data_IF_205129259997
#
_entry.id   IF_205129259997
#
_cell.length_a   1.000
_cell.length_b   1.000
_cell.length_c   1.000
_cell.angle_alpha   90.00
_cell.angle_beta   90.00
_cell.angle_gamma   90.00
#
_symmetry.space_group_name_H-M   'P 1'
#
loop_
_entity.id
_entity.type
_entity.pdbx_description
1 polymer ?
#
# COMPACT_ATOMS: atom_id res chain seq x y z
N UNK A 1 -5.53 14.13 -35.82
CA UNK A 1 -4.02 14.35 -34.22
C UNK A 1 -3.14 13.36 -35.23
N UNK A 2 -1.87 13.84 -34.48
CA UNK A 2 -0.41 13.43 -34.47
C UNK A 2 -0.61 11.92 -33.56
N UNK A 3 -0.22 10.67 -34.17
CA UNK A 3 -0.02 9.05 -33.72
C UNK A 3 0.77 9.36 -31.99
N UNK A 4 0.28 9.41 -30.93
CA UNK A 4 1.44 9.14 -29.85
C UNK A 4 2.18 8.49 -29.91
N UNK A 5 3.48 8.44 -29.94
CA UNK A 5 4.50 7.61 -29.92
C UNK A 5 4.36 6.95 -28.36
N UNK A 6 4.25 5.28 -29.23
CA UNK A 6 4.16 4.58 -27.57
C UNK A 6 5.39 4.62 -26.54
N UNK A 7 4.95 4.91 -24.93
CA UNK A 7 5.87 5.10 -24.10
C UNK A 7 7.07 4.20 -23.87
N UNK A 8 8.24 3.78 -23.22
CA UNK A 8 8.83 2.83 -22.27
C UNK A 8 7.98 2.63 -21.40
N UNK A 9 7.97 3.89 -20.66
CA UNK A 9 7.45 3.99 -19.38
C UNK A 9 5.89 5.20 -18.75
N UNK A 10 4.76 4.72 -17.61
CA UNK A 10 4.06 5.68 -17.67
C UNK A 10 3.93 5.82 -16.09
N UNK A 11 3.96 7.63 -15.79
CA UNK A 11 3.99 7.35 -13.92
C UNK A 11 2.33 7.31 -13.50
N UNK A 12 2.59 6.79 -12.71
CA UNK A 12 1.45 6.11 -12.34
C UNK A 12 0.56 7.23 -12.09
N UNK A 13 -0.83 7.33 -12.12
CA UNK A 13 -2.17 8.12 -11.51
C UNK A 13 -1.80 7.75 -10.05
N UNK A 14 -1.93 9.10 -9.06
CA UNK A 14 -2.39 8.85 -7.73
C UNK A 14 -3.47 9.19 -6.90
N UNK A 15 -3.79 8.50 -6.00
CA UNK A 15 -5.14 9.01 -5.23
C UNK A 15 -4.82 10.11 -4.51
N UNK A 16 -5.81 10.51 -4.03
CA UNK A 16 -5.84 12.15 -2.63
C UNK A 16 -6.52 10.82 -1.49
N UNK A 17 -5.98 11.52 -0.49
CA UNK A 17 -6.94 11.18 0.82
C UNK A 17 -7.84 11.15 1.29
N UNK A 18 -8.59 10.56 1.95
CA UNK A 18 -10.52 10.85 2.20
C UNK A 18 -10.23 10.26 3.71
N UNK A 19 -11.14 10.39 5.01
CA UNK A 19 -11.14 10.31 5.81
C UNK A 19 -12.13 9.47 6.49
N UNK A 20 -13.27 9.45 5.94
CA UNK A 20 -14.37 8.68 5.85
C UNK A 20 -14.60 8.03 4.67
N UNK A 21 -15.38 6.66 4.67
CA UNK A 21 -15.92 6.05 3.55
C UNK A 21 -17.41 6.86 3.13
N UNK A 22 -17.84 6.85 1.77
CA UNK A 22 -18.82 7.14 1.15
C UNK A 22 -19.46 6.46 0.36
N UNK A 23 -20.75 6.34 -0.07
CA UNK A 23 -21.78 5.68 -1.30
C UNK A 23 -21.89 6.84 -2.45
N UNK A 24 -21.52 6.30 -3.26
CA UNK A 24 -21.93 7.10 -4.26
C UNK A 24 -21.90 6.31 -6.12
N UNK A 25 -23.65 6.41 -6.60
CA UNK A 25 -23.67 5.95 -8.16
C UNK A 25 -22.48 6.31 -9.09
N UNK A 26 -21.78 7.04 -8.54
CA UNK A 26 -21.03 8.04 -9.95
C UNK A 26 -19.78 7.45 -10.07
N UNK A 27 -19.40 6.37 -8.44
CA UNK A 27 -18.45 5.75 -7.90
C UNK A 27 -17.84 4.20 -7.99
N UNK A 28 -16.88 4.09 -8.28
CA UNK A 28 -16.71 2.30 -8.18
C UNK A 28 -15.57 2.24 -6.88
N UNK A 29 -15.58 1.06 -6.45
CA UNK A 29 -14.77 1.20 -5.26
C UNK A 29 -14.18 -0.51 -5.27
N UNK A 30 -12.97 -0.26 -4.94
CA UNK A 30 -11.81 -1.31 -5.17
C UNK A 30 -10.80 -1.39 -4.12
N UNK A 31 -10.60 -2.58 -3.25
CA UNK A 31 -9.86 -2.93 -2.04
C UNK A 31 -8.72 -2.34 -2.48
N UNK A 32 -8.43 -1.29 -1.55
CA UNK A 32 -6.65 -0.94 -1.36
C UNK A 32 -6.08 -2.02 -1.35
N UNK A 33 -4.91 -2.60 -2.24
CA UNK A 33 -4.10 -3.40 -2.01
C UNK A 33 -2.62 -3.16 -1.19
N UNK A 34 -2.51 -3.54 -0.61
CA UNK A 34 -0.71 -3.44 0.40
C UNK A 34 0.40 -4.21 -0.60
N UNK A 35 0.96 -3.56 -1.40
CA UNK A 35 2.17 -4.10 -2.13
C UNK A 35 2.94 -3.04 -2.71
N UNK A 36 3.14 -3.18 -3.70
CA UNK A 36 4.58 -2.25 -4.73
C UNK A 36 3.80 -1.97 -5.82
N UNK A 37 3.86 -1.18 -6.21
CA UNK A 37 2.75 -0.25 -7.52
C UNK A 37 3.67 -1.06 -8.47
N UNK A 38 3.22 -1.42 -9.57
CA UNK A 38 4.13 -1.91 -10.95
C UNK A 38 2.99 -1.76 -11.87
N UNK A 39 3.99 -1.07 -13.16
CA UNK A 39 3.75 -0.53 -14.56
C UNK A 39 4.09 -1.52 -15.68
N UNK A 40 3.25 -2.52 -15.79
CA UNK A 40 3.58 -3.55 -16.98
C UNK A 40 3.54 -3.10 -18.51
N UNK A 41 4.70 -2.78 -18.86
CA UNK A 41 4.80 -2.45 -20.61
C UNK A 41 5.53 -3.48 -21.37
N UNK A 42 4.64 -3.46 -22.10
CA UNK A 42 4.83 -5.02 -23.35
C UNK A 42 4.99 -3.86 -24.59
N UNK A 43 6.24 -4.11 -25.11
CA UNK A 43 6.89 -3.24 -26.52
C UNK A 43 6.12 -4.39 -27.42
N UNK A 44 6.60 -3.44 -28.54
CA UNK A 44 5.87 -3.91 -29.70
C UNK A 44 6.33 -5.31 -30.80
N UNK A 45 7.01 -5.99 -29.70
CA UNK A 45 7.73 -7.39 -30.21
C UNK A 45 7.43 -7.97 -28.69
N UNK A 46 6.43 -7.76 -27.97
CA UNK A 46 5.79 -8.40 -27.05
C UNK A 46 6.16 -8.65 -25.93
N UNK A 47 7.55 -7.75 -25.72
CA UNK A 47 8.96 -8.45 -24.40
C UNK A 47 7.96 -7.44 -23.20
N UNK A 48 7.65 -8.57 -21.88
CA UNK A 48 7.15 -7.03 -20.91
C UNK A 48 8.49 -6.93 -20.30
N UNK A 49 8.11 -5.66 -19.27
CA UNK A 49 8.59 -5.23 -18.87
C UNK A 49 8.14 -4.55 -17.88
N UNK A 50 8.32 -4.85 -16.30
CA UNK A 50 7.62 -4.35 -14.76
C UNK A 50 8.44 -3.05 -14.20
N UNK A 51 7.76 -1.97 -13.97
CA UNK A 51 8.52 -0.88 -13.68
C UNK A 51 7.72 -0.42 -12.15
N UNK A 52 8.71 0.15 -11.32
CA UNK A 52 7.58 0.34 -9.55
C UNK A 52 7.33 1.83 -10.27
N UNK A 53 6.55 2.28 -9.30
CA UNK A 53 6.09 3.62 -9.23
C UNK A 53 7.03 5.11 -9.54
N UNK A 54 8.40 5.02 -9.44
CA UNK A 54 9.07 5.41 -9.67
C UNK A 54 10.17 5.28 -10.96
N UNK A 55 9.71 3.95 -11.68
CA UNK A 55 10.45 3.91 -13.04
C UNK A 55 11.66 2.83 -12.44
N UNK A 56 11.57 2.21 -11.66
CA UNK A 56 12.83 1.23 -11.37
C UNK A 56 12.84 0.49 -11.39
N UNK A 57 13.27 -1.22 -12.72
CA UNK A 57 12.71 -2.46 -12.65
C UNK A 57 12.48 -3.13 -11.46
N UNK A 58 11.46 -4.01 -11.16
CA UNK A 58 11.02 -4.76 -10.72
C UNK A 58 10.92 -6.37 -10.90
N UNK A 59 11.48 -6.40 -12.08
CA UNK A 59 11.53 -8.33 -12.45
C UNK A 59 12.30 -9.28 -11.77
N UNK A 60 13.51 -8.43 -11.66
CA UNK A 60 14.67 -9.21 -10.66
C UNK A 60 13.98 -9.29 -9.36
N UNK A 61 13.08 -8.12 -8.55
CA UNK A 61 12.44 -8.37 -7.53
C UNK A 61 11.47 -9.59 -6.71
N UNK A 62 10.54 -9.68 -8.41
CA UNK A 62 9.65 -9.94 -8.79
C UNK A 62 9.25 -11.52 -9.85
N UNK A 63 10.74 -12.15 -9.87
CA UNK A 63 11.06 -12.78 -11.00
C UNK A 63 9.46 -14.01 -11.25
N UNK A 64 8.83 -14.66 -10.49
CA UNK A 64 7.71 -15.24 -10.74
C UNK A 64 6.49 -14.54 -11.45
N UNK A 65 6.27 -13.02 -11.07
CA UNK A 65 5.27 -12.36 -11.30
C UNK A 65 5.97 -11.86 -12.95
N UNK A 66 7.00 -11.57 -13.19
CA UNK A 66 7.80 -11.44 -14.58
C UNK A 66 7.43 -12.73 -15.50
N UNK A 67 7.68 -13.89 -15.00
CA UNK A 67 7.90 -15.15 -15.65
C UNK A 67 5.95 -15.06 -16.19
N UNK A 68 5.14 -14.80 -15.26
CA UNK A 68 3.64 -14.75 -14.99
C UNK A 68 3.43 -13.50 -16.16
N UNK A 69 3.88 -12.46 -16.57
CA UNK A 69 3.89 -11.50 -17.64
C UNK A 69 4.19 -12.40 -18.87
N UNK A 70 5.47 -12.63 -18.96
CA UNK A 70 6.35 -13.16 -20.31
C UNK A 70 5.27 -14.24 -21.20
N UNK A 71 4.22 -14.82 -20.47
CA UNK A 71 3.17 -15.50 -20.81
C UNK A 71 1.98 -15.33 -21.23
N UNK A 72 1.75 -13.86 -20.93
CA UNK A 72 0.85 -13.31 -22.03
C UNK A 72 1.03 -12.80 -23.13
N UNK A 73 0.55 -13.08 -23.94
CA UNK A 73 0.81 -12.64 -25.77
C UNK A 73 0.07 -11.37 -25.88
N UNK A 74 0.56 -9.76 -25.27
CA UNK A 74 0.86 -8.69 -25.52
C UNK A 74 1.52 -8.09 -26.40
N UNK A 75 1.17 -7.29 -26.73
CA UNK A 75 1.90 -6.21 -27.72
C UNK A 75 1.40 -4.70 -27.60
N UNK A 76 2.42 -3.88 -27.62
CA UNK A 76 2.18 -2.05 -27.45
C UNK A 76 1.30 -1.90 -26.61
N UNK A 77 1.03 -2.79 -25.38
CA UNK A 77 0.09 -2.56 -24.38
C UNK A 77 1.00 -2.05 -22.26
N UNK A 78 0.56 -1.15 -21.84
CA UNK A 78 0.27 -0.84 -21.00
C UNK A 78 -0.71 -0.85 -19.70
N UNK A 79 -0.46 -1.78 -18.70
CA UNK A 79 -1.20 -2.14 -17.19
C UNK A 79 -0.37 -1.56 -16.33
N UNK A 80 -1.68 -1.00 -15.12
CA UNK A 80 -1.22 -0.37 -14.43
C UNK A 80 -1.64 -1.56 -13.14
N UNK A 81 -0.86 -1.83 -12.29
CA UNK A 81 -1.44 -2.65 -11.06
C UNK A 81 -0.47 -2.46 -9.85
N UNK A 82 -0.67 -3.86 -8.98
CA UNK A 82 -0.02 -3.99 -7.71
C UNK A 82 0.51 -4.87 -7.67
N UNK A 83 1.99 -5.09 -7.11
CA UNK A 83 2.39 -6.53 -7.17
C UNK A 83 2.46 -6.93 -6.12
N UNK A 84 1.45 -7.87 -4.86
CA UNK A 84 1.09 -8.01 -4.18
C UNK A 84 2.21 -9.92 -3.35
N UNK A 85 1.89 -9.74 -2.36
CA UNK A 85 2.20 -11.57 -1.58
C UNK A 85 1.08 -11.66 -0.70
N UNK A 86 0.49 -12.87 -0.91
CA UNK A 86 -0.47 -13.29 -0.29
C UNK A 86 -0.31 -14.18 0.59
N UNK A 87 -0.92 -14.66 1.39
CA UNK A 87 -1.21 -15.62 3.11
C UNK A 87 -1.82 -17.03 2.23
N UNK A 88 -1.84 -17.79 3.07
CA UNK A 88 -2.39 -18.91 3.07
C UNK A 88 -3.92 -19.01 2.58
N UNK A 89 -4.50 -17.64 3.32
CA UNK A 89 -5.98 -17.40 2.65
C UNK A 89 -5.69 -16.62 1.45
N UNK A 90 -5.01 -16.36 0.59
CA UNK A 90 -5.53 -15.50 -0.43
C UNK A 90 -5.09 -13.94 -0.17
N UNK A 91 -5.20 -13.87 1.03
CA UNK A 91 -5.11 -12.50 1.25
C UNK A 91 -3.97 -11.61 1.28
N UNK A 92 -3.93 -10.29 0.32
CA UNK A 92 -2.65 -9.72 0.34
C UNK A 92 -2.10 -9.20 1.77
N UNK A 93 -0.62 -9.68 2.13
CA UNK A 93 0.23 -9.19 3.35
C UNK A 93 1.23 -7.99 2.79
N UNK A 94 1.74 -7.13 3.38
CA UNK A 94 3.14 -6.31 2.73
C UNK A 94 3.94 -6.93 3.45
N UNK A 95 3.82 -7.44 4.84
CA UNK A 95 4.49 -8.08 5.44
C UNK A 95 5.54 -9.29 4.94
N UNK A 96 4.47 -10.45 4.44
CA UNK A 96 5.24 -11.03 3.24
C UNK A 96 6.23 -10.26 2.35
N UNK A 97 5.90 -9.25 1.57
CA UNK A 97 6.69 -8.63 0.88
C UNK A 97 7.92 -8.26 1.34
N UNK A 98 8.27 -7.52 2.37
CA UNK A 98 9.36 -7.00 3.10
C UNK A 98 10.34 -7.96 3.69
N UNK A 99 9.34 -9.63 4.09
CA UNK A 99 10.25 -10.82 4.19
C UNK A 99 10.47 -11.46 2.90
N UNK A 100 9.89 -11.03 1.56
CA UNK A 100 10.57 -11.83 0.24
C UNK A 100 11.71 -11.46 -0.12
N UNK A 101 12.50 -10.98 0.25
CA UNK A 101 13.70 -10.49 -0.42
C UNK A 101 14.60 -11.27 0.81
N UNK A 102 14.81 -11.68 1.67
CA UNK A 102 15.58 -12.23 2.74
C UNK A 102 15.11 -13.94 2.68
N UNK A 103 13.65 -13.97 2.23
CA UNK A 103 12.76 -15.81 2.32
C UNK A 103 11.76 -15.55 1.27
N UNK A 104 11.78 -15.76 -0.25
CA UNK A 104 10.49 -16.33 -1.11
C UNK A 104 9.66 -17.16 -0.66
N UNK A 105 9.09 -17.06 0.37
CA UNK A 105 8.15 -18.34 0.25
C UNK A 105 6.73 -17.93 -0.04
N UNK A 106 6.48 -16.92 0.04
CA UNK A 106 4.98 -16.44 -0.19
C UNK A 106 4.54 -16.79 -1.47
N UNK A 107 3.39 -16.62 -2.06
CA UNK A 107 2.83 -16.37 -3.67
C UNK A 107 3.03 -15.13 -4.09
N UNK A 108 3.61 -14.53 -5.34
CA UNK A 108 3.61 -13.33 -5.73
C UNK A 108 2.56 -12.86 -6.36
N UNK A 109 1.54 -12.07 -6.38
CA UNK A 109 0.73 -11.98 -7.46
C UNK A 109 0.86 -10.70 -7.89
N UNK A 110 0.47 -10.64 -9.70
CA UNK A 110 0.06 -9.00 -10.24
C UNK A 110 -1.44 -8.77 -9.98
N UNK A 111 -1.88 -7.83 -9.81
CA UNK A 111 -3.20 -7.50 -9.66
C UNK A 111 -3.39 -6.24 -10.48
N UNK A 112 -3.95 -6.24 -11.35
CA UNK A 112 -4.05 -5.51 -12.70
C UNK A 112 -5.43 -4.91 -12.34
N UNK A 113 -5.37 -3.49 -12.30
CA UNK A 113 -6.41 -2.48 -11.81
C UNK A 113 -6.78 -1.57 -13.16
N UNK A 114 -6.32 -0.90 -14.13
CA UNK A 114 -6.11 -0.49 -15.25
C UNK A 114 -5.08 -0.92 -16.38
N UNK A 115 -5.90 -0.47 -17.54
CA UNK A 115 -4.86 -0.60 -18.81
C UNK A 115 -4.82 0.91 -18.99
N UNK A 116 -3.50 1.52 -19.94
CA UNK A 116 -3.22 2.49 -19.84
C UNK A 116 -3.32 3.09 -21.92
N UNK A 117 -2.65 2.15 -22.34
CA UNK A 117 -2.74 1.53 -23.62
C UNK A 117 -2.85 -0.14 -24.21
N UNK A 118 -3.82 0.09 -25.38
CA UNK A 118 -3.72 -0.93 -25.93
C UNK A 118 -3.64 -1.08 -27.26
N UNK A 119 -2.77 -2.34 -27.27
CA UNK A 119 -2.54 -2.68 -29.00
C UNK A 119 -1.99 -1.21 -29.75
N UNK A 120 -1.11 -0.55 -29.00
CA UNK A 120 -0.46 0.96 -29.34
C UNK A 120 -1.45 2.23 -29.81
N UNK A 121 -2.88 1.78 -29.06
CA UNK A 121 -3.28 2.94 -28.70
C UNK A 121 -3.37 3.67 -27.56
N UNK A 122 -3.47 5.15 -27.04
CA UNK A 122 -3.79 5.48 -25.81
C UNK A 122 -4.74 5.78 -25.87
N UNK A 123 -5.33 5.19 -24.76
CA UNK A 123 -6.58 4.74 -24.04
C UNK A 123 -6.34 5.59 -22.78
N UNK A 124 -5.90 6.56 -22.04
CA UNK A 124 -5.39 7.37 -21.09
C UNK A 124 -6.53 8.21 -20.99
N UNK A 125 -6.86 9.10 -22.51
CA UNK A 125 -8.25 10.08 -21.96
C UNK A 125 -9.35 9.20 -22.11
N UNK A 126 -10.10 7.70 -22.35
CA UNK A 126 -11.28 7.44 -22.28
C UNK A 126 -11.89 7.24 -20.58
N UNK A 127 -12.65 7.43 -19.71
CA UNK A 127 -13.16 6.95 -18.98
C UNK A 127 -12.86 5.82 -18.44
N UNK A 128 -12.84 5.60 -16.97
CA UNK A 128 -11.80 4.61 -16.34
C UNK A 128 -13.05 3.14 -16.83
N UNK A 129 -14.14 3.13 -16.87
CA UNK A 129 -15.17 2.10 -16.91
C UNK A 129 -15.30 1.34 -18.49
N UNK A 130 -14.37 2.65 -19.36
CA UNK A 130 -13.84 2.21 -20.76
C UNK A 130 -12.94 1.31 -20.56
N UNK A 131 -12.06 2.20 -20.27
CA UNK A 131 -10.47 0.94 -19.65
C UNK A 131 -11.08 -0.25 -18.72
N UNK A 132 -11.82 -0.14 -18.15
CA UNK A 132 -12.05 -1.67 -17.59
C UNK A 132 -12.56 -2.60 -17.99
N UNK A 133 -13.54 -2.04 -19.39
CA UNK A 133 -13.88 -3.05 -20.45
C UNK A 133 -12.82 -3.90 -21.41
N UNK A 134 -12.08 -2.59 -21.64
CA UNK A 134 -10.90 -2.96 -22.17
C UNK A 134 -10.07 -4.15 -21.72
N UNK A 135 -9.13 -3.91 -20.37
CA UNK A 135 -9.03 -4.72 -19.67
C UNK A 135 -9.46 -6.32 -19.56
N UNK A 136 -10.53 -6.21 -18.88
CA UNK A 136 -11.44 -7.32 -18.79
C UNK A 136 -10.95 -8.23 -19.71
N UNK A 137 -11.34 -7.66 -21.42
CA UNK A 137 -11.85 -8.75 -22.43
C UNK A 137 -9.97 -9.03 -22.81
N UNK A 138 -8.80 -8.01 -22.47
CA UNK A 138 -7.96 -8.36 -23.00
C UNK A 138 -6.76 -9.17 -22.47
N UNK A 139 -7.36 -9.13 -20.48
CA UNK A 139 -6.33 -9.89 -19.63
C UNK A 139 -7.67 -10.72 -19.36
N UNK A 140 -7.14 -12.60 -19.12
CA UNK A 140 -7.75 -13.42 -18.41
C UNK A 140 -6.64 -13.60 -17.40
N UNK A 141 -7.01 -14.16 -16.00
CA UNK A 141 -6.72 -14.52 -14.95
C UNK A 141 -5.94 -15.60 -15.12
N UNK A 142 -4.96 -15.92 -14.15
CA UNK A 142 -3.86 -16.72 -14.11
C UNK A 142 -3.46 -16.97 -12.99
N UNK A 143 -2.27 -17.98 -12.56
CA UNK A 143 -2.27 -18.32 -11.22
C UNK A 143 -1.38 -16.86 -10.72
N UNK A 144 -0.55 -16.29 -11.39
CA UNK A 144 0.18 -15.04 -11.26
C UNK A 144 -0.30 -13.89 -11.42
N UNK A 145 -1.27 -13.65 -12.81
CA UNK A 145 -1.79 -12.93 -13.04
C UNK A 145 -3.51 -12.33 -12.32
N UNK A 146 -4.16 -11.34 -11.90
CA UNK A 146 -5.13 -11.11 -11.48
C UNK A 146 -5.64 -9.68 -11.80
N UNK A 147 -7.16 -9.86 -11.76
CA UNK A 147 -7.84 -8.57 -12.69
C UNK A 147 -8.54 -8.20 -11.29
N UNK A 148 -8.40 -7.24 -10.89
CA UNK A 148 -8.97 -6.20 -9.90
C UNK A 148 -10.81 -6.14 -9.86
N UNK A 149 -11.04 -6.76 -8.99
CA UNK A 149 -12.81 -6.55 -8.74
C UNK A 149 -12.85 -4.97 -8.39
N UNK A 150 -14.21 -4.56 -8.50
CA UNK A 150 -14.63 -3.57 -7.63
C UNK A 150 -16.19 -3.66 -7.52
N UNK A 151 -16.56 -3.05 -6.73
CA UNK A 151 -18.08 -2.76 -6.65
C UNK A 151 -18.50 -1.56 -6.95
N UNK A 152 -20.02 -1.13 -7.27
CA UNK A 152 -20.43 0.01 -7.90
C UNK A 152 -21.63 0.63 -6.65
N UNK A 153 -20.89 2.24 -6.26
CA UNK A 153 -21.97 2.76 -5.32
C UNK A 153 -21.92 2.80 -3.88
N UNK A 154 -21.44 1.47 -3.63
CA UNK A 154 -21.51 0.68 -2.11
C UNK A 154 -19.92 0.58 -1.40
N UNK A 155 -19.39 2.11 -1.00
CA UNK A 155 -18.27 2.08 -0.49
C UNK A 155 -18.09 1.81 1.22
N UNK A 156 -19.13 2.32 1.67
CA UNK A 156 -19.57 1.79 3.16
C UNK A 156 -18.84 0.42 3.53
N UNK A 157 -20.30 -0.13 2.77
CA UNK A 157 -19.91 -1.77 2.70
C UNK A 157 -18.68 -2.43 2.61
N UNK A 158 -18.13 -2.18 1.15
CA UNK A 158 -16.65 -2.37 1.18
C UNK A 158 -16.00 -2.16 2.10
N UNK A 159 -15.53 -1.09 2.18
CA UNK A 159 -14.74 -0.56 3.61
C UNK A 159 -15.22 -1.29 5.42
N UNK A 160 -16.13 -1.48 5.46
CA UNK A 160 -16.26 -2.38 6.64
C UNK A 160 -15.78 -4.07 6.21
N UNK A 161 -16.07 -4.30 4.95
CA UNK A 161 -15.75 -5.71 4.88
C UNK A 161 -14.18 -5.93 5.18
N UNK A 162 -13.72 -4.42 4.15
CA UNK A 162 -11.46 -4.31 4.23
C UNK A 162 -11.33 -4.26 5.87
N UNK A 163 -11.43 -3.71 6.24
CA UNK A 163 -11.66 -3.09 8.07
C UNK A 163 -11.89 -4.92 8.86
N UNK A 164 -12.69 -5.49 8.57
CA UNK A 164 -12.91 -6.95 9.25
C UNK A 164 -11.85 -7.71 8.81
N UNK A 165 -11.27 -7.63 7.42
CA UNK A 165 -10.54 -8.62 6.63
C UNK A 165 -8.77 -7.96 7.49
N UNK A 166 -8.85 -6.52 8.24
CA UNK A 166 -7.26 -6.32 8.58
C UNK A 166 -7.00 -5.89 7.02
N UNK A 167 -7.55 -5.71 5.92
CA UNK A 167 -6.85 -5.17 4.86
C UNK A 167 -6.58 -3.78 5.11
N UNK A 168 -5.77 -2.93 3.73
CA UNK A 168 -5.32 -1.97 4.15
C UNK A 168 -6.34 -0.34 4.19
N UNK A 169 -7.86 -0.84 3.68
CA UNK A 169 -9.01 0.18 3.42
C UNK A 169 -9.44 -0.29 1.59
N UNK A 170 -9.78 0.93 1.59
CA UNK A 170 -10.53 0.84 0.23
C UNK A 170 -9.87 1.99 -1.17
N UNK A 171 -10.23 2.12 -2.55
CA UNK A 171 -10.09 2.85 -3.46
C UNK A 171 -10.96 3.06 -4.47
N UNK A 172 -11.58 4.81 -4.00
CA UNK A 172 -12.52 5.02 -4.62
C UNK A 172 -12.18 5.45 -6.67
N UNK A 173 -12.70 5.44 -7.10
CA UNK A 173 -12.63 5.70 -8.60
C UNK A 173 -14.04 6.32 -9.49
N UNK A 174 -13.98 7.61 -9.72
CA UNK A 174 -15.22 8.27 -10.68
C UNK A 174 -14.82 7.65 -11.61
N UNK A 175 -16.66 7.05 -11.62
CA UNK A 175 -16.46 6.27 -13.15
C UNK A 175 -16.29 7.08 -14.77
N UNK A 176 -16.75 8.28 -14.38
CA UNK A 176 -16.13 9.43 -15.61
C UNK A 176 -14.71 9.48 -16.05
N UNK A 177 -13.71 9.21 -14.94
CA UNK A 177 -12.65 9.75 -14.80
C UNK A 177 -11.25 9.03 -15.99
N UNK A 178 -10.48 10.42 -16.52
CA UNK A 178 -9.39 9.93 -17.30
C UNK A 178 -8.37 9.43 -16.78
N UNK A 179 -7.42 9.09 -16.71
CA UNK A 179 -6.02 8.68 -16.27
C UNK A 179 -5.09 9.55 -16.61
N UNK A 180 -4.80 10.36 -15.33
CA UNK A 180 -3.42 11.65 -14.88
C UNK A 180 -2.66 11.47 -15.04
N UNK A 181 -1.12 10.64 -15.91
CA UNK A 181 -0.31 10.20 -15.81
C UNK A 181 0.50 11.10 -14.60
N UNK A 182 0.98 10.43 -13.28
CA UNK A 182 2.34 11.35 -12.37
C UNK A 182 0.89 12.04 -11.60
N UNK A 183 0.30 12.06 -11.87
CA UNK A 183 -0.91 13.18 -11.05
C UNK A 183 -1.69 12.61 -10.18
N UNK A 184 -1.56 13.89 -8.94
CA UNK A 184 -2.63 13.38 -7.96
C UNK A 184 -3.78 14.42 -8.38
N UNK A 185 -5.21 13.59 -8.03
CA UNK A 185 -6.11 14.24 -8.90
C UNK A 185 -8.07 13.65 -7.80
N UNK A 186 -8.85 14.54 -7.71
CA UNK A 186 -9.57 14.40 -6.38
C UNK A 186 -10.32 13.31 -7.11
N UNK A 187 -10.20 12.75 -8.61
CA UNK A 187 -11.11 11.66 -9.40
C UNK A 187 -10.95 9.91 -8.74
N UNK A 188 -9.49 9.92 -7.88
CA UNK A 188 -9.77 8.52 -7.54
C UNK A 188 -8.88 9.04 -5.74
N UNK A 189 -9.60 8.39 -4.53
CA UNK A 189 -9.33 8.53 -3.84
C UNK A 189 -9.09 7.55 -2.36
N UNK A 190 -8.54 7.31 -1.69
CA UNK A 190 -7.97 6.64 -1.06
C UNK A 190 -8.60 6.26 0.54
N UNK A 191 -9.61 5.72 1.50
CA UNK A 191 -9.56 5.51 2.06
C UNK A 191 -8.48 4.27 2.97
N UNK A 192 -8.12 4.70 4.20
CA UNK A 192 -7.62 3.63 4.73
C UNK A 192 -8.27 2.93 6.11
N UNK A 193 -8.51 1.72 6.54
CA UNK A 193 -8.99 0.75 7.10
C UNK A 193 -8.24 0.96 8.28
N UNK A 194 -8.42 1.96 9.05
CA UNK A 194 -6.94 2.58 10.42
C UNK A 194 -7.31 1.29 11.13
N UNK A 195 -6.56 0.43 11.70
CA UNK A 195 -6.43 -0.37 12.74
C UNK A 195 -6.08 0.21 13.19
N UNK A 196 -6.57 0.71 14.58
CA UNK A 196 -6.58 1.86 15.70
C UNK A 196 -6.05 0.55 16.85
N UNK A 197 -4.99 0.73 17.19
CA UNK A 197 -5.04 -0.30 18.43
C UNK A 197 -4.52 0.90 19.57
N UNK A 198 -5.44 1.33 21.02
CA UNK A 198 -4.93 1.84 22.04
C UNK A 198 -3.52 0.63 22.44
N UNK A 199 -2.79 2.00 22.89
CA UNK A 199 -1.33 1.35 23.73
C UNK A 199 -1.63 2.33 24.76
N UNK A 200 -0.84 1.66 26.24
CA UNK A 200 -0.17 2.69 26.88
C UNK A 200 0.73 2.92 26.97
N UNK A 201 1.29 4.18 27.25
CA UNK A 201 1.99 4.79 27.58
C UNK A 201 3.15 4.35 28.65
N UNK A 202 4.24 3.46 28.53
CA UNK A 202 4.52 2.33 29.89
C UNK A 202 5.86 3.20 29.78
N UNK A 203 6.60 4.00 29.33
CA UNK A 203 7.91 5.08 29.73
C UNK A 203 8.05 5.68 28.00
N UNK A 204 9.49 6.17 28.12
CA UNK A 204 10.03 6.83 27.40
C UNK A 204 11.55 6.59 27.21
N UNK A 205 12.43 6.96 26.16
CA UNK A 205 13.79 6.75 25.91
C UNK A 205 14.07 8.15 25.44
N UNK A 206 15.49 8.52 26.42
CA UNK A 206 16.34 9.87 26.04
C UNK A 206 16.61 9.87 24.37
N UNK A 207 16.75 11.58 23.97
CA UNK A 207 17.04 12.02 23.31
C UNK A 207 18.29 11.63 22.77
N UNK A 208 18.23 11.89 21.11
CA UNK A 208 19.93 11.80 21.11
C UNK A 208 19.87 13.21 20.12
N UNK A 209 20.48 14.22 19.93
CA UNK A 209 21.42 15.60 19.15
C UNK A 209 20.05 16.42 19.41
N UNK A 210 19.67 17.04 18.70
CA UNK A 210 18.70 17.76 18.76
C UNK A 210 17.05 17.58 19.21
N UNK A 211 17.11 16.32 19.84
CA UNK A 211 15.78 15.73 20.48
C UNK A 211 15.97 15.82 22.05
N UNK A 212 16.82 16.49 22.41
CA UNK A 212 17.37 16.12 24.09
C UNK A 212 16.34 15.70 25.05
N UNK A 213 14.93 15.82 25.04
CA UNK A 213 14.17 15.63 26.45
C UNK A 213 13.53 14.42 25.65
N UNK A 214 12.51 13.86 24.63
CA UNK A 214 12.47 12.49 24.45
C UNK A 214 12.57 11.61 23.03
N UNK A 215 13.35 10.71 23.31
CA UNK A 215 13.56 10.10 21.78
C UNK A 215 12.56 9.30 21.41
N UNK A 216 11.57 8.48 21.57
CA UNK A 216 10.97 7.29 21.65
C UNK A 216 9.97 7.18 22.52
N UNK A 217 8.57 6.96 22.47
CA UNK A 217 8.04 6.75 23.77
C UNK A 217 7.23 4.87 23.61
N UNK A 218 7.28 4.38 24.71
CA UNK A 218 7.50 3.01 24.90
C UNK A 218 6.01 2.50 25.30
N UNK A 219 5.69 1.54 24.31
CA UNK A 219 4.30 1.28 23.78
C UNK A 219 3.68 -0.14 24.48
N UNK A 220 2.79 -0.14 25.00
CA UNK A 220 2.20 -1.62 25.84
C UNK A 220 0.90 -1.51 25.73
N UNK A 221 0.82 -3.12 25.76
CA UNK A 221 -1.09 -3.34 26.57
C UNK A 221 -1.28 -4.16 27.15
N UNK A 222 -2.09 -4.03 28.00
CA UNK A 222 -2.25 -5.06 28.70
C UNK A 222 -3.05 -6.48 28.59
N UNK A 223 -2.38 -7.84 28.63
CA UNK A 223 -2.22 -8.85 28.81
C UNK A 223 -2.54 -9.64 29.55
N UNK A 224 -4.22 -10.49 30.37
CA UNK A 224 -4.10 -11.07 31.60
C UNK A 224 -3.42 -9.99 32.55
N UNK A 225 -4.57 -8.78 32.35
CA UNK A 225 -4.06 -8.15 33.58
C UNK A 225 -2.57 -7.41 33.98
N UNK A 226 -1.45 -7.72 33.41
CA UNK A 226 -0.35 -7.35 32.97
C UNK A 226 0.23 -6.05 31.72
N UNK A 227 0.80 -5.49 31.95
CA UNK A 227 1.46 -4.53 30.68
C UNK A 227 2.24 -5.04 30.54
N UNK A 228 2.18 -5.34 28.68
CA UNK A 228 3.36 -6.20 27.88
C UNK A 228 3.90 -4.53 26.90
N UNK A 229 5.19 -4.74 26.91
CA UNK A 229 5.82 -3.82 26.20
C UNK A 229 5.69 -4.40 24.57
N UNK A 230 5.10 -4.05 23.59
CA UNK A 230 5.10 -4.42 22.23
C UNK A 230 6.10 -3.77 21.28
N UNK A 231 6.80 -2.70 21.47
CA UNK A 231 7.59 -1.37 20.66
C UNK A 231 7.89 0.06 20.74
N UNK A 232 7.88 1.18 20.20
CA UNK A 232 8.25 1.54 20.56
C UNK A 232 8.06 3.11 19.27
N UNK A 233 7.37 4.39 19.38
CA UNK A 233 7.64 5.18 18.31
C UNK A 233 7.82 6.65 18.82
N UNK A 234 9.21 6.82 17.99
CA UNK A 234 9.83 7.43 17.95
C UNK A 234 9.78 9.34 17.05
N UNK A 235 8.63 8.89 15.99
CA UNK A 235 8.21 9.51 15.45
C UNK A 235 6.83 10.18 15.03
N UNK A 236 6.64 11.51 14.26
CA UNK A 236 5.50 12.30 13.84
C UNK A 236 5.49 13.42 15.37
N UNK A 237 6.20 13.41 16.37
CA UNK A 237 5.77 14.38 17.33
C UNK A 237 6.81 15.57 16.80
N UNK A 238 6.06 17.36 16.94
CA UNK A 238 6.07 18.51 17.05
C UNK A 238 6.92 18.49 18.72
N UNK A 239 8.02 19.68 18.42
CA UNK A 239 8.67 19.86 19.48
C UNK A 239 7.42 20.26 20.62
N UNK A 240 6.16 21.15 20.31
CA UNK A 240 4.98 21.53 21.56
C UNK A 240 4.64 20.00 21.89
N UNK A 241 4.40 19.37 21.18
CA UNK A 241 3.89 17.73 21.44
C UNK A 241 4.76 16.79 22.19
N UNK A 242 5.82 16.87 22.09
CA UNK A 242 6.63 16.46 22.99
C UNK A 242 6.97 16.94 24.40
N UNK A 243 6.61 18.25 24.64
CA UNK A 243 6.44 19.35 25.64
C UNK A 243 5.56 19.10 26.44
N UNK A 244 4.53 18.95 25.54
CA UNK A 244 2.98 18.67 26.39
C UNK A 244 2.58 17.03 26.75
N UNK A 245 3.55 16.22 25.90
CA UNK A 245 3.48 14.51 26.23
C UNK A 245 4.12 14.61 27.16
N UNK A 246 5.28 15.42 27.89
CA UNK A 246 6.22 14.99 28.87
C UNK A 246 5.95 16.02 30.14
N UNK A 247 5.07 16.92 30.71
CA UNK A 247 3.99 17.40 31.02
C UNK A 247 2.91 16.52 31.34
N UNK A 248 2.31 15.76 30.61
CA UNK A 248 1.14 14.98 31.11
C UNK A 248 2.17 13.46 31.69
N UNK A 249 3.06 13.08 31.48
CA UNK A 249 3.50 11.53 32.20
C UNK A 249 4.60 12.48 33.35
N UNK A 250 4.99 13.59 33.43
CA UNK A 250 5.83 13.56 34.37
C UNK A 250 5.23 13.56 36.21
N UNK A 251 4.17 13.24 36.26
CA UNK A 251 3.19 13.18 37.82
C UNK A 251 3.60 11.64 37.92
N UNK A 252 2.96 10.86 36.92
CA UNK A 252 3.05 9.19 36.68
C UNK A 252 4.37 8.87 36.67
N UNK A 253 5.76 9.30 36.49
CA UNK A 253 6.60 8.46 36.69
C UNK A 253 6.96 7.62 38.27
N UNK A 254 7.34 6.56 38.14
CA UNK A 254 7.77 5.22 38.76
C UNK A 254 9.64 4.60 38.56
N UNK A 255 9.34 4.21 39.84
CA UNK A 255 11.56 3.67 39.70
C UNK A 255 11.33 2.54 39.07
N UNK A 256 10.24 1.75 38.68
CA UNK A 256 9.56 0.38 38.31
C UNK A 256 9.32 0.43 37.18
N UNK A 257 9.66 -0.40 36.38
CA UNK A 257 9.10 -0.46 34.71
C UNK A 257 7.87 -1.17 35.21
N UNK A 258 6.69 -0.30 34.18
CA UNK A 258 5.26 -1.03 33.97
C UNK A 258 5.34 -2.28 33.52
N UNK A 259 6.18 -2.48 32.53
CA UNK A 259 5.81 -3.66 32.38
C UNK A 259 6.47 -5.17 32.91
N UNK A 260 5.68 -5.95 32.32
CA UNK A 260 6.29 -7.29 32.73
C UNK A 260 7.35 -8.09 31.76
N UNK A 261 7.64 -7.36 30.70
CA UNK A 261 8.66 -7.78 29.98
C UNK A 261 9.51 -6.16 28.84
N UNK A 262 10.24 -5.79 29.82
CA UNK A 262 10.84 -4.41 29.39
C UNK A 262 11.79 -4.79 28.54
N UNK A 263 11.62 -3.39 27.83
CA UNK A 263 12.82 -3.29 26.85
C UNK A 263 14.09 -3.19 27.18
N UNK A 264 14.84 -4.66 26.81
CA UNK A 264 16.44 -4.24 26.99
C UNK A 264 17.21 -2.79 26.61
N UNK A 265 17.79 -2.72 27.38
CA UNK A 265 18.74 -1.54 27.25
C UNK A 265 19.42 -1.85 25.75
N UNK A 266 20.20 -1.03 25.05
CA UNK A 266 21.25 -1.01 24.81
C UNK A 266 22.69 -1.60 25.45
N UNK A 267 22.62 -3.01 24.63
CA UNK A 267 23.84 -3.63 25.05
C UNK A 267 25.01 -2.72 24.82
N UNK A 268 25.33 -1.99 26.14
CA UNK A 268 26.87 -1.27 26.53
C UNK A 268 27.99 -2.65 25.33
N UNK A 269 28.50 -1.95 24.39
CA UNK A 269 28.98 -2.53 23.40
C UNK A 269 30.63 -2.15 24.52
N UNK A 270 31.17 -3.50 25.28
CA UNK A 270 32.41 -2.89 25.93
C UNK A 270 33.54 -3.46 24.94
N UNK A 271 33.98 -2.40 25.05
CA UNK A 271 35.25 -2.11 23.92
C UNK A 271 36.37 -3.06 24.32
#
# INVERSE_FOLDING_TARGET
MAKKTFPTFVPPMMANSVKEPFDSPDWIFEVKLDGYRGIAVFDAAGKPHLWSRNGLPLEQKFPAVAKALSKLKLRSTILDGEVVAVDENGIPRFQLLQRFQKQPTAPTLYYIFDILWSEGEDITAKPIMDRRRVLERTIKPTAGIQVGSYVEGEGKALFDLTKEKGMEGIIAKRKDSIYHPGKRTSDWLKIKARLQQEFVVGGFTEGKGSRKNLGALLLGAYRNGKLHYFGHSGSGFTEKGIQDALKRMKPLFTEKSPFENPPRGPEKSSG
#
